data_IF_961682199376
#
_entry.id   IF_961682199376
#
_cell.length_a   1.000
_cell.length_b   1.000
_cell.length_c   1.000
_cell.angle_alpha   90.00
_cell.angle_beta   90.00
_cell.angle_gamma   90.00
#
_symmetry.space_group_name_H-M   'P 1'
#
loop_
_entity.id
_entity.type
_entity.pdbx_description
1 polymer ?
#
# COMPACT_ATOMS: atom_id res chain seq x y z
N UNK A 1 4.05 -13.12 -23.59
CA UNK A 1 2.75 -13.49 -24.44
C UNK A 1 1.65 -12.25 -24.22
N UNK A 2 1.88 -11.44 -22.27
CA UNK A 2 0.93 -10.36 -22.80
C UNK A 2 0.92 -8.81 -23.18
N UNK A 3 2.14 -8.90 -23.73
CA UNK A 3 2.76 -7.40 -24.01
C UNK A 3 2.32 -6.43 -24.86
N UNK A 4 1.95 -7.30 -26.19
CA UNK A 4 1.43 -6.26 -27.09
C UNK A 4 -0.23 -6.30 -27.19
N UNK A 5 -1.47 -6.50 -26.36
CA UNK A 5 -2.51 -6.88 -26.83
C UNK A 5 -2.53 -5.66 -25.20
N UNK A 6 -1.93 -5.46 -24.51
CA UNK A 6 -2.73 -4.56 -23.14
C UNK A 6 -2.53 -3.16 -23.72
N UNK A 7 -1.55 -2.27 -24.04
CA UNK A 7 -1.53 -1.29 -24.38
C UNK A 7 -2.74 -0.75 -25.19
N UNK A 8 -3.49 -1.02 -26.06
CA UNK A 8 -5.07 -1.00 -27.12
C UNK A 8 -6.34 -0.86 -26.24
N UNK A 9 -5.78 -2.26 -24.88
CA UNK A 9 -6.96 -1.95 -24.10
C UNK A 9 -7.14 -0.63 -23.04
N UNK A 10 -6.11 -0.59 -23.05
CA UNK A 10 -5.82 0.47 -22.06
C UNK A 10 -6.79 2.14 -22.13
N UNK A 11 -6.10 2.04 -23.57
CA UNK A 11 -6.59 3.49 -23.95
C UNK A 11 -7.80 3.29 -24.89
N UNK A 12 -8.67 2.35 -25.29
CA UNK A 12 -9.82 2.34 -25.54
C UNK A 12 -10.67 2.39 -23.95
N UNK A 13 -10.30 1.42 -23.64
CA UNK A 13 -11.01 1.91 -21.86
C UNK A 13 -11.04 3.36 -20.89
N UNK A 14 -10.22 4.25 -21.22
CA UNK A 14 -9.79 5.52 -20.65
C UNK A 14 -10.94 6.14 -21.91
N UNK A 15 -10.62 5.53 -22.99
CA UNK A 15 -11.80 6.61 -23.95
C UNK A 15 -13.29 6.51 -23.88
N UNK A 16 -13.86 4.96 -23.52
CA UNK A 16 -14.72 4.57 -22.96
C UNK A 16 -15.24 5.32 -21.83
N UNK A 17 -14.80 5.16 -20.89
CA UNK A 17 -14.77 5.60 -19.30
C UNK A 17 -15.17 7.68 -19.79
N UNK A 18 -13.67 8.03 -20.47
CA UNK A 18 -14.30 9.34 -20.46
C UNK A 18 -15.35 9.91 -21.30
N UNK A 19 -15.98 9.38 -22.41
CA UNK A 19 -16.88 9.04 -22.66
C UNK A 19 -18.27 9.02 -22.64
N UNK A 20 -18.39 8.18 -21.58
CA UNK A 20 -19.90 7.74 -20.44
C UNK A 20 -19.63 8.77 -19.61
N UNK A 21 -18.72 9.38 -18.86
CA UNK A 21 -18.08 10.40 -17.72
C UNK A 21 -19.10 12.04 -18.43
N UNK A 22 -18.45 12.15 -19.87
CA UNK A 22 -18.72 13.18 -20.56
C UNK A 22 -20.69 13.16 -21.08
N UNK A 23 -21.09 11.93 -21.71
CA UNK A 23 -22.67 11.75 -21.92
C UNK A 23 -23.24 12.44 -20.79
N UNK A 24 -22.96 11.76 -18.88
CA UNK A 24 -23.83 11.97 -17.81
C UNK A 24 -23.48 13.79 -17.64
N UNK A 25 -23.07 14.08 -18.32
CA UNK A 25 -22.16 15.52 -17.58
C UNK A 25 -23.82 16.42 -19.00
N UNK A 26 -24.48 17.33 -18.35
CA UNK A 26 -25.63 18.59 -19.42
C UNK A 26 -24.43 19.56 -19.63
N UNK A 27 -24.89 20.04 -21.00
CA UNK A 27 -24.88 21.97 -21.21
C UNK A 27 -22.88 21.86 -21.74
N UNK A 28 -22.68 23.26 -21.63
CA UNK A 28 -21.16 23.87 -22.10
C UNK A 28 -20.04 22.89 -21.15
N UNK A 29 -20.27 22.57 -20.40
CA UNK A 29 -18.82 21.79 -19.49
C UNK A 29 -18.49 20.43 -20.71
N UNK A 30 -19.43 19.86 -21.78
CA UNK A 30 -18.77 18.93 -22.27
C UNK A 30 -17.65 19.26 -23.41
N UNK A 31 -17.94 20.69 -23.85
CA UNK A 31 -17.04 21.10 -25.13
C UNK A 31 -15.72 21.51 -24.66
N UNK A 32 -15.46 21.79 -23.04
CA UNK A 32 -13.99 22.42 -22.45
C UNK A 32 -13.67 21.00 -22.29
N UNK A 33 -14.15 20.05 -21.50
CA UNK A 33 -13.41 18.83 -20.84
C UNK A 33 -12.52 17.70 -23.08
N UNK A 34 -13.58 18.11 -23.82
CA UNK A 34 -13.04 17.60 -24.96
C UNK A 34 -12.19 17.81 -25.38
N UNK A 35 -12.19 19.08 -25.37
CA UNK A 35 -10.53 20.29 -25.64
C UNK A 35 -9.89 19.61 -25.17
N UNK A 36 -9.79 19.45 -23.77
CA UNK A 36 -8.55 19.31 -23.02
C UNK A 36 -8.23 17.99 -23.43
N UNK A 37 -8.92 16.96 -23.47
CA UNK A 37 -9.03 15.74 -23.53
C UNK A 37 -8.06 15.16 -24.96
N UNK A 38 -8.32 16.24 -26.11
CA UNK A 38 -7.53 15.65 -27.23
C UNK A 38 -6.11 16.50 -27.58
N UNK A 39 -6.39 17.16 -26.50
CA UNK A 39 -5.14 17.77 -26.40
C UNK A 39 -3.85 17.43 -25.50
N UNK A 40 -4.28 16.31 -24.80
CA UNK A 40 -3.51 15.63 -24.00
C UNK A 40 -3.18 14.37 -24.88
N UNK A 41 -3.86 13.95 -25.23
CA UNK A 41 -4.06 12.53 -26.19
C UNK A 41 -3.14 12.71 -27.86
N UNK A 42 -2.81 14.23 -28.07
CA UNK A 42 -1.83 14.83 -29.11
C UNK A 42 -0.15 14.38 -28.32
N UNK A 43 -0.72 15.25 -27.09
CA UNK A 43 1.11 14.96 -26.30
C UNK A 43 1.81 13.57 -25.99
N UNK A 44 0.69 12.31 -26.13
CA UNK A 44 1.14 11.13 -26.07
C UNK A 44 1.49 10.46 -27.39
N UNK A 45 1.04 10.55 -28.91
CA UNK A 45 1.35 10.27 -29.93
C UNK A 45 2.29 10.73 -30.77
N UNK A 46 2.99 12.37 -30.11
CA UNK A 46 4.03 12.88 -30.60
C UNK A 46 5.25 12.42 -29.90
N UNK A 47 5.45 11.56 -28.61
CA UNK A 47 6.26 10.87 -27.85
C UNK A 47 6.89 9.41 -28.85
N UNK A 48 6.11 9.50 -29.56
CA UNK A 48 6.58 7.68 -30.07
C UNK A 48 6.76 7.43 -31.60
N UNK A 49 7.21 8.58 -32.09
CA UNK A 49 8.13 8.80 -33.59
C UNK A 49 9.01 9.75 -33.75
N UNK A 50 10.35 9.11 -33.35
CA UNK A 50 11.31 9.37 -33.65
C UNK A 50 12.21 7.95 -33.77
N UNK A 51 12.08 7.52 -35.09
CA UNK A 51 12.99 5.98 -35.48
C UNK A 51 14.17 6.54 -35.74
N UNK A 52 15.46 5.69 -34.71
CA UNK A 52 16.90 5.08 -35.59
C UNK A 52 16.84 4.87 -36.68
N UNK A 53 17.26 5.51 -37.69
CA UNK A 53 17.69 4.21 -38.80
C UNK A 53 19.34 4.11 -38.36
N UNK A 54 19.17 2.57 -38.73
CA UNK A 54 20.55 1.71 -38.70
C UNK A 54 21.11 1.61 -40.00
N UNK A 55 22.16 1.84 -40.60
CA UNK A 55 23.17 1.11 -41.25
C UNK A 55 24.24 2.04 -41.05
N UNK A 56 25.84 1.43 -41.38
CA UNK A 56 26.00 0.09 -41.50
C UNK A 56 27.78 0.37 -41.94
N UNK A 57 28.51 -0.35 -41.41
CA UNK A 57 29.98 -1.31 -41.68
C UNK A 57 30.96 -0.36 -41.98
N UNK A 58 31.93 0.34 -41.80
CA UNK A 58 33.59 0.00 -42.03
C UNK A 58 34.67 0.04 -41.46
N UNK A 59 35.43 -0.93 -41.25
CA UNK A 59 36.68 -0.75 -40.90
C UNK A 59 37.91 -0.08 -40.92
N UNK A 60 38.82 0.71 -39.65
CA UNK A 60 39.99 0.20 -39.86
C UNK A 60 40.55 1.34 -39.11
N UNK A 61 42.06 0.72 -38.59
CA UNK A 61 42.92 0.40 -37.73
C UNK A 61 43.57 1.98 -36.80
N UNK A 62 44.34 2.35 -36.61
CA UNK A 62 45.44 3.77 -36.44
C UNK A 62 45.71 3.68 -34.37
N UNK A 63 47.54 3.93 -34.70
CA UNK A 63 48.10 3.67 -33.83
C UNK A 63 48.07 5.46 -32.75
N UNK A 64 48.44 5.25 -31.37
CA UNK A 64 48.68 5.89 -30.48
C UNK A 64 49.27 7.34 -31.06
N UNK A 65 49.02 8.35 -29.86
CA UNK A 65 50.21 9.02 -29.05
C UNK A 65 49.60 10.13 -28.16
N UNK A 66 50.13 10.46 -27.11
CA UNK A 66 49.95 11.43 -26.35
C UNK A 66 50.81 12.64 -26.89
N UNK A 67 50.02 13.51 -26.38
CA UNK A 67 50.84 15.05 -25.63
C UNK A 67 49.65 15.89 -24.74
N UNK A 68 50.42 16.93 -24.17
CA UNK A 68 49.78 17.98 -23.14
C UNK A 68 49.50 19.16 -23.76
N UNK A 69 48.62 19.86 -23.38
CA UNK A 69 48.97 21.63 -22.70
C UNK A 69 47.00 22.11 -22.79
N UNK A 70 46.86 22.61 -21.49
CA UNK A 70 46.41 24.35 -21.77
C UNK A 70 45.57 24.78 -22.29
N UNK A 71 44.81 25.16 -21.14
CA UNK A 71 43.95 26.31 -20.75
C UNK A 71 43.74 27.58 -21.81
N UNK A 72 42.65 27.46 -22.37
CA UNK A 72 42.26 28.90 -22.62
C UNK A 72 40.71 29.23 -22.19
N UNK A 73 40.64 30.48 -21.58
CA UNK A 73 39.43 31.31 -21.28
C UNK A 73 39.01 31.99 -22.80
N UNK A 74 37.66 31.91 -23.09
CA UNK A 74 36.87 32.33 -24.28
C UNK A 74 35.35 32.76 -23.55
N UNK A 75 35.78 34.44 -23.63
CA UNK A 75 34.63 35.31 -23.20
C UNK A 75 33.36 35.03 -24.57
N UNK A 76 32.45 34.95 -24.46
CA UNK A 76 31.19 34.88 -25.78
C UNK A 76 30.44 36.11 -25.45
N UNK A 77 29.93 37.18 -26.44
CA UNK A 77 29.73 38.51 -26.49
C UNK A 77 27.85 38.90 -25.65
N UNK A 78 27.96 40.49 -25.20
CA UNK A 78 26.36 40.70 -24.94
C UNK A 78 25.32 40.39 -26.09
N UNK A 79 23.98 39.83 -25.54
CA UNK A 79 22.85 40.01 -26.63
C UNK A 79 21.89 40.83 -25.00
N UNK A 80 21.57 41.91 -26.19
CA UNK A 80 20.34 42.97 -25.06
C UNK A 80 18.93 42.35 -25.49
N UNK A 81 18.29 42.62 -24.63
CA UNK A 81 16.85 42.73 -24.86
C UNK A 81 15.98 43.06 -23.30
N UNK A 82 15.86 44.40 -23.20
CA UNK A 82 15.29 45.20 -21.97
C UNK A 82 13.71 44.27 -22.04
N UNK A 83 12.77 43.21 -21.53
CA UNK A 83 11.35 43.34 -20.91
C UNK A 83 10.99 43.68 -19.57
N UNK A 84 10.40 44.62 -19.55
CA UNK A 84 10.03 44.70 -18.27
C UNK A 84 9.26 43.74 -17.50
N UNK A 85 9.88 43.07 -16.33
CA UNK A 85 8.80 42.25 -15.73
C UNK A 85 8.48 43.23 -13.98
N UNK A 86 6.99 43.47 -14.46
CA UNK A 86 6.41 44.02 -13.37
C UNK A 86 6.26 42.88 -12.59
N UNK A 87 6.78 42.93 -11.19
CA UNK A 87 7.24 41.75 -9.94
C UNK A 87 5.35 42.40 -9.26
N UNK A 88 4.32 41.90 -9.47
CA UNK A 88 3.73 41.64 -8.56
C UNK A 88 4.45 40.96 -7.23
N UNK A 89 4.17 41.56 -6.29
CA UNK A 89 4.61 41.42 -4.63
C UNK A 89 3.34 40.37 -4.40
N UNK A 90 3.15 39.34 -4.39
CA UNK A 90 2.11 38.80 -3.55
C UNK A 90 2.46 38.34 -2.17
N UNK A 91 1.89 39.59 -0.98
CA UNK A 91 2.13 39.64 0.11
C UNK A 91 1.78 37.60 0.42
N UNK A 92 2.72 37.45 1.23
CA UNK A 92 2.15 35.78 1.80
C UNK A 92 0.99 36.09 2.83
N UNK A 93 -0.01 34.78 2.19
CA UNK A 93 -1.30 34.98 2.52
C UNK A 93 -1.49 34.89 4.13
N UNK A 94 -1.72 35.54 5.18
CA UNK A 94 -1.75 34.77 6.42
C UNK A 94 -2.91 33.87 6.70
N UNK A 95 -2.38 32.48 6.91
CA UNK A 95 -2.80 31.53 7.26
C UNK A 95 -3.47 31.70 9.01
N UNK A 96 -4.76 31.98 8.94
CA UNK A 96 -5.13 32.04 10.14
C UNK A 96 -5.69 30.79 10.14
N UNK A 97 -5.10 30.33 11.63
CA UNK A 97 -5.17 28.46 12.57
C UNK A 97 -6.33 29.03 12.92
N UNK A 98 -7.66 29.52 12.72
CA UNK A 98 -9.19 29.21 13.72
C UNK A 98 -8.85 28.00 14.29
N UNK A 99 -7.66 27.80 15.61
CA UNK A 99 -8.34 26.58 16.59
C UNK A 99 -9.38 27.28 17.23
N UNK A 100 -10.43 26.24 16.92
CA UNK A 100 -11.59 25.78 17.63
C UNK A 100 -11.01 25.31 18.56
N UNK A 101 -11.29 25.39 19.99
CA UNK A 101 -10.72 24.68 21.14
C UNK A 101 -11.69 23.92 21.18
N UNK A 102 -11.80 22.46 20.60
CA UNK A 102 -13.09 21.63 21.27
C UNK A 102 -12.28 21.38 22.39
N UNK A 103 -12.81 21.50 23.72
CA UNK A 103 -12.78 21.42 24.81
C UNK A 103 -12.48 19.70 25.06
N UNK A 104 -12.12 19.48 25.56
CA UNK A 104 -10.85 18.16 26.43
C UNK A 104 -11.86 17.51 27.24
N UNK A 105 -12.64 17.05 26.56
CA UNK A 105 -13.58 15.60 26.92
C UNK A 105 -12.40 15.04 27.37
N UNK A 106 -12.13 14.80 28.57
CA UNK A 106 -11.73 13.79 29.50
C UNK A 106 -12.01 12.32 28.13
N UNK A 107 -11.12 11.58 27.64
CA UNK A 107 -11.19 10.65 27.19
C UNK A 107 -11.08 9.33 28.49
N UNK A 108 -12.20 8.79 28.81
CA UNK A 108 -12.58 8.11 29.67
C UNK A 108 -11.68 6.81 29.34
N UNK A 109 -10.76 6.86 30.00
CA UNK A 109 -9.84 5.52 30.05
C UNK A 109 -10.54 3.92 30.26
N UNK A 110 -11.13 3.83 28.42
CA UNK A 110 -11.53 2.62 28.58
C UNK A 110 -10.59 1.48 29.38
N UNK A 111 -11.28 1.02 30.18
CA UNK A 111 -10.47 -0.31 31.13
C UNK A 111 -9.93 -0.74 29.93
N UNK A 112 -8.90 -1.50 30.12
CA UNK A 112 -8.04 -1.82 29.42
C UNK A 112 -8.79 -3.29 29.27
N UNK A 113 -9.95 -3.66 28.03
CA UNK A 113 -10.41 -4.87 27.75
C UNK A 113 -9.44 -6.16 27.88
N UNK A 114 -9.66 -7.06 28.50
CA UNK A 114 -9.07 -7.93 28.16
C UNK A 114 -9.10 -9.17 27.32
N UNK A 115 -8.01 -9.48 26.41
CA UNK A 115 -7.75 -10.02 25.47
C UNK A 115 -7.93 -11.47 25.40
N UNK A 116 -9.53 -11.32 24.90
CA UNK A 116 -9.99 -12.39 24.33
C UNK A 116 -8.61 -13.45 23.62
N UNK A 117 -8.84 -15.28 24.21
CA UNK A 117 -8.15 -16.14 23.60
C UNK A 117 -8.30 -16.50 21.81
N UNK A 118 -7.35 -16.65 21.15
CA UNK A 118 -7.29 -16.99 20.01
C UNK A 118 -7.17 -18.25 20.30
N UNK A 119 -8.35 -19.04 19.25
CA UNK A 119 -8.32 -20.73 19.21
C UNK A 119 -6.53 -21.33 18.33
N UNK A 120 -5.72 -21.05 18.98
CA UNK A 120 -4.37 -21.44 18.62
C UNK A 120 -3.52 -22.45 19.74
N UNK A 121 -3.54 -23.63 19.19
CA UNK A 121 -2.28 -24.01 20.21
C UNK A 121 -0.66 -23.57 20.32
N UNK A 122 0.35 -24.10 20.74
CA UNK A 122 1.53 -23.88 21.09
C UNK A 122 2.10 -25.01 19.36
N UNK A 123 1.58 -26.25 19.79
CA UNK A 123 1.82 -27.08 18.39
C UNK A 123 1.75 -26.37 17.12
N UNK A 124 -0.01 -26.01 17.25
CA UNK A 124 0.10 -25.93 15.54
C UNK A 124 0.50 -24.34 15.19
N UNK A 125 1.12 -23.29 16.63
CA UNK A 125 2.09 -22.37 16.23
C UNK A 125 3.35 -22.72 15.78
N UNK A 126 3.72 -23.56 15.92
CA UNK A 126 5.55 -24.24 15.79
C UNK A 126 5.26 -24.80 14.35
N UNK A 127 3.84 -25.69 14.19
CA UNK A 127 3.81 -26.50 12.98
C UNK A 127 3.56 -25.25 11.92
N UNK A 128 2.74 -23.71 12.16
CA UNK A 128 3.12 -23.17 10.88
C UNK A 128 4.11 -22.22 10.57
N UNK A 129 5.20 -21.66 11.96
CA UNK A 129 6.33 -21.44 11.38
C UNK A 129 6.87 -22.38 10.46
N UNK A 130 7.07 -23.76 10.56
CA UNK A 130 7.97 -24.76 10.37
C UNK A 130 7.45 -25.13 8.56
N UNK A 131 6.17 -25.26 8.62
CA UNK A 131 5.32 -25.95 7.72
C UNK A 131 4.93 -25.17 6.87
N UNK A 132 4.43 -24.08 7.17
CA UNK A 132 3.56 -23.08 6.49
C UNK A 132 4.47 -21.87 5.95
N UNK A 133 5.44 -21.10 6.50
CA UNK A 133 6.29 -20.15 6.67
C UNK A 133 7.77 -20.74 6.19
N UNK A 134 7.61 -21.94 6.50
CA UNK A 134 9.27 -22.61 5.77
C UNK A 134 10.53 -21.92 6.88
N UNK A 135 9.98 -21.68 7.80
CA UNK A 135 11.17 -21.40 8.85
C UNK A 135 11.94 -22.68 9.78
N UNK A 136 13.20 -22.69 8.89
CA UNK A 136 14.20 -23.51 9.27
C UNK A 136 14.53 -23.70 11.13
N UNK A 137 14.22 -24.43 12.25
CA UNK A 137 14.43 -24.53 13.30
C UNK A 137 13.69 -23.53 14.04
N UNK A 138 12.63 -22.59 14.17
CA UNK A 138 12.42 -21.65 14.59
C UNK A 138 12.72 -21.46 15.96
N UNK A 139 12.51 -22.30 16.89
CA UNK A 139 12.76 -22.07 18.33
C UNK A 139 13.96 -21.92 18.60
N UNK A 140 14.96 -22.30 18.10
CA UNK A 140 16.56 -22.22 17.71
C UNK A 140 16.74 -21.22 17.38
N UNK A 141 16.74 -20.45 16.36
CA UNK A 141 16.68 -19.46 15.75
C UNK A 141 15.74 -17.95 16.83
N UNK A 142 14.63 -18.41 17.59
CA UNK A 142 14.32 -17.70 18.36
C UNK A 142 15.20 -17.17 19.93
N UNK A 143 15.68 -18.77 20.47
CA UNK A 143 16.33 -18.39 21.29
C UNK A 143 18.01 -18.17 21.28
N UNK A 144 18.34 -17.88 20.62
CA UNK A 144 19.75 -17.14 19.75
C UNK A 144 19.57 -15.51 19.39
N UNK A 145 18.73 -15.22 18.81
CA UNK A 145 18.00 -13.95 18.31
C UNK A 145 16.45 -13.78 18.03
N UNK A 146 16.16 -13.07 19.12
CA UNK A 146 14.62 -12.62 19.23
C UNK A 146 14.18 -11.67 17.99
N UNK A 147 15.63 -10.53 17.50
CA UNK A 147 15.05 -9.79 16.43
C UNK A 147 15.21 -10.27 15.20
N UNK A 148 16.21 -10.94 14.95
CA UNK A 148 16.49 -11.44 13.58
C UNK A 148 15.50 -12.99 13.24
N UNK A 149 14.72 -13.49 14.77
CA UNK A 149 14.03 -14.58 14.43
C UNK A 149 12.56 -13.38 13.60
N UNK A 150 12.43 -12.80 14.69
CA UNK A 150 11.11 -11.74 13.78
C UNK A 150 11.32 -10.89 12.34
N UNK A 151 12.36 -10.87 11.95
CA UNK A 151 12.70 -10.33 11.12
C UNK A 151 12.27 -11.16 9.54
N UNK A 152 12.85 -12.45 9.90
CA UNK A 152 12.49 -13.90 9.03
C UNK A 152 11.29 -13.84 9.30
N UNK A 153 10.26 -13.80 10.22
CA UNK A 153 8.97 -14.21 10.32
C UNK A 153 8.03 -13.15 9.39
N UNK A 154 8.43 -12.15 9.59
CA UNK A 154 7.98 -11.05 8.94
C UNK A 154 8.32 -11.07 7.14
N UNK A 155 9.23 -11.53 7.27
CA UNK A 155 9.62 -11.51 5.67
C UNK A 155 8.64 -12.75 4.95
N UNK A 156 8.70 -13.69 5.75
CA UNK A 156 8.14 -14.89 5.58
C UNK A 156 6.08 -15.03 5.73
N UNK A 157 5.96 -14.20 6.52
CA UNK A 157 4.75 -13.91 6.63
C UNK A 157 4.07 -13.04 5.02
N UNK A 158 4.83 -11.88 4.40
CA UNK A 158 5.01 -11.36 3.16
C UNK A 158 5.05 -12.11 2.07
N UNK A 159 5.81 -13.00 2.20
CA UNK A 159 5.87 -13.84 1.43
C UNK A 159 5.11 -14.91 1.08
N UNK A 160 4.70 -15.81 2.03
CA UNK A 160 3.75 -17.12 2.03
C UNK A 160 2.64 -16.61 2.07
N UNK A 161 1.71 -15.25 2.57
CA UNK A 161 1.00 -15.28 3.22
C UNK A 161 0.11 -13.97 2.65
N UNK A 162 -0.55 -14.59 1.45
CA UNK A 162 -1.54 -13.32 0.72
C UNK A 162 -2.31 -11.80 1.47
N UNK A 163 -1.99 -10.48 1.49
CA UNK A 163 -3.48 -9.75 1.69
C UNK A 163 -4.50 -10.13 0.74
N UNK A 164 -5.31 -10.35 1.05
CA UNK A 164 -6.86 -10.56 0.36
C UNK A 164 -7.91 -9.87 1.00
N UNK A 165 -8.88 -9.66 0.44
CA UNK A 165 -10.38 -9.54 0.62
C UNK A 165 -11.72 -10.71 0.21
N UNK A 166 -10.85 -11.51 -0.71
CA UNK A 166 -12.05 -12.19 -1.59
C UNK A 166 -13.17 -13.17 -0.20
N UNK A 167 -12.46 -13.93 0.48
CA UNK A 167 -13.18 -14.57 1.46
C UNK A 167 -14.15 -13.88 2.08
N UNK A 168 -14.21 -12.39 2.09
CA UNK A 168 -15.18 -11.52 2.72
C UNK A 168 -16.17 -10.94 1.66
N UNK A 169 -15.73 -10.82 0.34
CA UNK A 169 -16.36 -10.18 -0.76
C UNK A 169 -17.18 -11.24 -1.29
N UNK A 170 -16.68 -12.70 -1.49
CA UNK A 170 -17.71 -14.13 -1.46
C UNK A 170 -18.63 -14.43 -0.56
N UNK A 171 -18.65 -13.81 1.08
CA UNK A 171 -19.64 -13.91 1.56
C UNK A 171 -21.50 -12.76 0.94
N UNK A 172 -22.28 -13.38 1.42
CA UNK A 172 -23.40 -12.23 1.26
C UNK A 172 -23.36 -10.87 2.21
N UNK A 173 -24.23 -10.26 1.84
CA UNK A 173 -23.64 -9.00 3.13
C UNK A 173 -24.93 -9.23 4.03
N UNK A 174 -24.62 -9.93 4.93
CA UNK A 174 -25.39 -10.44 5.98
C UNK A 174 -24.67 -9.98 7.86
N UNK A 175 -25.18 -10.02 8.34
CA UNK A 175 -24.79 -9.07 10.12
C UNK A 175 -23.65 -10.21 10.68
N UNK A 176 -22.93 -10.87 9.77
CA UNK A 176 -21.56 -11.68 10.07
C UNK A 176 -20.67 -11.63 9.23
N UNK A 177 -20.43 -10.47 8.45
CA UNK A 177 -19.44 -9.84 7.31
C UNK A 177 -17.98 -10.76 7.86
N UNK A 178 -17.41 -10.51 8.86
CA UNK A 178 -15.81 -11.18 9.83
C UNK A 178 -16.01 -12.38 9.56
N UNK A 179 -14.75 -13.00 9.12
CA UNK A 179 -14.46 -14.62 9.74
C UNK A 179 -14.40 -14.44 11.18
N UNK A 180 -14.53 -15.73 11.10
CA UNK A 180 -14.62 -16.19 12.75
C UNK A 180 -13.06 -16.33 13.04
N UNK A 181 -12.34 -16.15 14.58
CA UNK A 181 -10.89 -16.81 14.25
C UNK A 181 -11.17 -18.23 14.44
N UNK A 182 -11.56 -18.57 14.19
CA UNK A 182 -11.68 -20.47 13.47
C UNK A 182 -11.28 -20.12 12.06
N UNK A 183 -12.36 -19.47 11.38
CA UNK A 183 -11.91 -19.67 9.78
C UNK A 183 -10.96 -18.73 9.58
N UNK A 184 -10.34 -17.53 10.10
CA UNK A 184 -9.30 -17.33 10.29
C UNK A 184 -7.82 -17.85 10.30
N UNK A 185 -7.45 -18.64 11.19
CA UNK A 185 -7.16 -19.60 11.93
C UNK A 185 -6.54 -20.69 10.46
N UNK A 186 -7.88 -21.23 10.04
CA UNK A 186 -7.98 -22.22 8.45
C UNK A 186 -7.71 -21.34 7.49
N UNK A 187 -7.57 -20.23 7.40
CA UNK A 187 -7.28 -19.68 6.19
C UNK A 187 -5.76 -19.12 6.10
N UNK A 188 -5.22 -18.89 7.05
CA UNK A 188 -4.01 -18.92 6.97
C UNK A 188 -2.90 -20.23 7.06
N UNK A 189 -3.40 -21.18 7.26
CA UNK A 189 -3.17 -22.71 7.76
C UNK A 189 -2.89 -23.19 6.03
N UNK A 190 -4.03 -22.30 5.05
CA UNK A 190 -4.12 -22.92 3.80
C UNK A 190 -3.93 -21.78 2.90
N UNK A 191 -2.12 -21.14 3.58
CA UNK A 191 -1.89 -19.93 3.09
C UNK A 191 -2.89 -19.19 1.84
N UNK A 192 -3.99 -18.90 2.22
CA UNK A 192 -4.96 -17.54 1.69
C UNK A 192 -4.95 -16.88 2.04
N UNK A 193 -4.08 -16.67 3.13
CA UNK A 193 -4.10 -14.87 3.74
C UNK A 193 -5.72 -14.22 3.86
N UNK A 194 -5.64 -13.39 4.31
CA UNK A 194 -6.90 -12.53 4.38
C UNK A 194 -6.48 -10.97 4.72
N UNK A 195 -7.42 -10.06 5.20
CA UNK A 195 -7.39 -8.94 5.35
C UNK A 195 -6.52 -8.58 6.59
N UNK A 196 -5.90 -7.10 7.21
CA UNK A 196 -5.48 -6.51 7.98
C UNK A 196 -5.63 -7.30 9.47
N UNK A 197 -7.09 -7.43 9.27
CA UNK A 197 -7.95 -7.86 10.58
C UNK A 197 -7.47 -9.35 11.09
N UNK A 198 -7.53 -10.26 10.04
CA UNK A 198 -7.19 -11.57 10.16
C UNK A 198 -5.92 -11.84 10.01
N UNK A 199 -5.25 -10.81 9.59
CA UNK A 199 -3.73 -11.36 9.15
C UNK A 199 -3.20 -10.93 10.74
N UNK A 200 -3.31 -9.65 11.30
CA UNK A 200 -2.41 -9.11 11.97
C UNK A 200 -3.04 -9.87 13.53
N UNK A 201 -4.49 -10.51 13.92
CA UNK A 201 -4.89 -11.27 14.91
C UNK A 201 -4.69 -12.90 15.11
N UNK A 202 -4.25 -13.17 14.02
CA UNK A 202 -3.63 -14.85 13.81
C UNK A 202 -1.99 -14.63 14.67
N UNK A 203 -1.43 -13.28 13.48
CA UNK A 203 -0.11 -13.23 14.11
C UNK A 203 -0.05 -12.77 15.22
N UNK A 204 -0.36 -11.79 15.97
CA UNK A 204 -0.26 -11.54 17.05
C UNK A 204 -0.60 -12.80 18.32
N UNK A 205 -1.46 -14.25 17.99
CA UNK A 205 -1.48 -15.15 18.44
C UNK A 205 0.18 -16.09 18.42
N UNK A 206 0.39 -16.34 17.22
CA UNK A 206 1.80 -16.67 17.09
C UNK A 206 2.63 -16.09 17.91
N UNK A 207 3.24 -14.85 18.09
CA UNK A 207 3.92 -13.75 18.61
C UNK A 207 3.63 -14.38 20.35
N UNK A 208 2.66 -13.76 20.83
CA UNK A 208 2.10 -14.59 22.30
C UNK A 208 2.31 -15.74 22.42
N UNK A 209 2.07 -16.96 21.79
CA UNK A 209 2.64 -18.59 22.10
C UNK A 209 4.11 -18.79 21.67
N UNK A 210 4.41 -17.54 21.43
CA UNK A 210 6.31 -17.63 21.60
C UNK A 210 6.49 -16.93 22.71
N UNK A 211 6.16 -16.14 23.89
CA UNK A 211 6.40 -15.34 24.50
C UNK A 211 6.61 -13.97 24.55
N UNK A 212 6.27 -13.13 23.29
CA UNK A 212 6.26 -12.05 23.05
C UNK A 212 5.27 -11.22 23.72
N UNK A 213 5.96 -10.17 24.44
CA UNK A 213 4.71 -9.34 24.87
C UNK A 213 4.52 -8.20 24.02
N UNK A 214 3.16 -8.55 23.51
CA UNK A 214 2.59 -8.21 22.24
C UNK A 214 1.58 -7.07 22.52
N UNK A 215 0.85 -6.04 21.79
CA UNK A 215 -0.54 -5.65 21.92
C UNK A 215 -1.07 -5.59 20.56
N UNK A 216 -2.20 -5.48 20.16
CA UNK A 216 -2.63 -4.39 19.12
C UNK A 216 -2.99 -2.98 19.47
N UNK A 217 -2.79 -2.40 18.03
CA UNK A 217 -2.69 -1.13 17.68
C UNK A 217 -3.95 -0.93 16.58
N UNK A 218 -4.75 0.98 16.76
CA UNK A 218 -5.60 0.52 15.54
C UNK A 218 -4.38 1.67 14.86
N UNK A 219 -5.15 2.01 13.22
CA UNK A 219 -4.60 2.81 12.44
C UNK A 219 -5.68 2.95 11.58
N UNK A 220 -5.45 4.34 10.63
CA UNK A 220 -5.98 4.60 9.94
C UNK A 220 -5.27 5.22 8.73
N UNK A 221 -5.66 4.77 7.33
CA UNK A 221 -5.56 5.20 5.69
C UNK A 221 -6.07 6.64 6.04
N UNK A 222 -5.29 7.88 4.96
CA UNK A 222 -5.87 9.23 4.65
C UNK A 222 -6.96 8.85 4.41
N UNK A 223 -7.98 9.54 4.70
CA UNK A 223 -9.48 9.85 4.12
C UNK A 223 -10.57 8.56 4.89
N UNK A 224 -9.55 7.86 5.79
CA UNK A 224 -10.75 6.92 6.05
C UNK A 224 -11.80 7.47 7.34
N UNK A 225 -12.85 7.25 7.00
CA UNK A 225 -14.17 8.49 8.06
C UNK A 225 -14.13 7.89 9.26
N UNK A 226 -13.99 6.20 9.61
CA UNK A 226 -14.28 6.15 11.35
C UNK A 226 -12.09 5.68 11.83
N UNK A 227 -11.98 5.73 12.66
CA UNK A 227 -10.46 5.44 13.39
C UNK A 227 -10.54 3.78 13.51
N UNK A 228 -9.36 3.66 13.97
CA UNK A 228 -8.74 2.54 13.50
C UNK A 228 -9.75 1.20 12.54
N UNK A 229 -9.72 1.29 11.93
CA UNK A 229 -10.28 0.94 10.47
C UNK A 229 -9.34 -0.08 9.79
N UNK A 230 -7.56 0.02 10.45
CA UNK A 230 -6.65 -0.80 10.09
C UNK A 230 -5.89 -1.37 11.45
N UNK A 231 -5.59 -2.72 11.81
CA UNK A 231 -5.01 -3.73 12.99
C UNK A 231 -3.43 -3.95 12.59
N UNK A 232 -2.89 -3.20 14.07
CA UNK A 232 -1.16 -3.62 13.60
C UNK A 232 -0.91 -4.18 14.88
N UNK A 233 0.51 -4.41 15.14
CA UNK A 233 0.98 -4.67 16.50
C UNK A 233 2.03 -4.18 16.65
N UNK A 234 2.38 -3.92 18.13
CA UNK A 234 3.09 -3.62 18.97
C UNK A 234 3.89 -4.41 19.66
N UNK A 235 5.47 -5.03 19.76
CA UNK A 235 6.25 -5.39 20.84
C UNK A 235 6.46 -5.03 21.24
N UNK A 236 6.99 -5.25 22.44
CA UNK A 236 7.28 -4.50 23.93
C UNK A 236 8.57 -5.16 24.41
N UNK A 237 9.67 -4.64 24.91
CA UNK A 237 10.97 -5.15 25.62
C UNK A 237 11.71 -6.31 24.57
N UNK A 238 11.84 -5.66 22.95
CA UNK A 238 12.27 -6.35 22.12
C UNK A 238 14.01 -6.53 22.28
N UNK A 239 14.15 -5.33 22.02
CA UNK A 239 15.38 -4.84 22.04
C UNK A 239 16.09 -4.38 23.53
N UNK A 240 15.38 -3.42 24.03
CA UNK A 240 15.32 -3.23 25.69
C UNK A 240 14.72 -3.46 26.27
N UNK A 241 14.31 -3.14 28.03
CA UNK A 241 13.00 -2.81 28.65
C UNK A 241 12.44 -1.46 28.32
N UNK A 242 11.64 -1.25 27.71
CA UNK A 242 10.62 -0.25 27.63
C UNK A 242 10.42 0.03 25.75
N UNK A 243 11.21 -0.31 25.04
CA UNK A 243 11.46 -0.11 23.72
C UNK A 243 10.15 -0.87 23.00
N UNK A 244 9.80 -0.11 21.92
CA UNK A 244 8.43 -0.57 21.50
C UNK A 244 8.58 -0.51 20.15
N UNK A 245 8.35 -2.06 19.00
CA UNK A 245 8.59 -1.69 17.89
C UNK A 245 7.27 -2.30 16.84
N UNK A 246 6.84 -1.89 15.79
CA UNK A 246 6.05 -1.59 15.00
C UNK A 246 6.13 -3.39 14.46
N UNK A 247 5.16 -4.17 14.05
CA UNK A 247 5.04 -4.85 13.38
C UNK A 247 3.20 -5.15 12.53
N UNK A 248 3.74 -5.55 11.34
CA UNK A 248 2.35 -5.28 10.80
C UNK A 248 2.82 -5.86 9.15
N UNK A 249 2.46 -7.27 8.99
CA UNK A 249 2.25 -8.17 8.37
C UNK A 249 0.82 -8.49 7.41
N UNK A 250 0.08 -7.80 8.18
CA UNK A 250 -1.34 -7.54 7.52
C UNK A 250 -1.47 -6.08 6.26
N UNK A 251 -0.29 -5.41 6.69
CA UNK A 251 -0.84 -4.29 5.70
C UNK A 251 0.07 -4.64 4.17
N UNK A 252 -1.16 -3.89 3.18
CA UNK A 252 -0.99 -3.69 1.88
C UNK A 252 0.39 -3.69 1.22
N UNK A 253 1.35 -3.32 2.02
CA UNK A 253 2.85 -2.40 1.36
C UNK A 253 3.69 -3.20 2.61
N UNK A 254 5.02 -4.17 1.90
CA UNK A 254 5.67 -4.65 2.53
C UNK A 254 6.23 -4.42 3.65
N UNK A 255 6.26 -5.12 4.50
CA UNK A 255 7.28 -4.60 5.83
C UNK A 255 7.86 -6.28 6.25
N UNK A 256 9.16 -6.27 6.29
CA UNK A 256 9.87 -7.22 6.34
C UNK A 256 10.93 -7.06 8.08
N UNK A 257 11.34 -6.02 8.70
CA UNK A 257 11.61 -5.88 9.67
C UNK A 257 10.58 -5.61 10.71
N UNK A 258 11.19 -5.59 11.98
CA UNK A 258 10.03 -4.91 13.32
C UNK A 258 10.40 -3.27 13.58
N UNK A 259 9.55 -2.28 13.27
CA UNK A 259 10.14 -1.19 12.74
C UNK A 259 10.20 -0.16 14.84
N UNK A 260 11.41 -0.30 15.01
CA UNK A 260 11.67 0.43 16.58
C UNK A 260 10.93 1.96 16.56
N UNK A 261 10.27 2.26 17.78
CA UNK A 261 9.14 3.11 17.97
C UNK A 261 10.34 4.79 18.85
N UNK A 262 11.45 4.41 18.90
CA UNK A 262 11.89 4.49 20.57
C UNK A 262 13.05 6.03 19.75
N UNK A 263 12.44 6.45 18.26
CA UNK A 263 12.97 7.84 17.77
C UNK A 263 12.29 9.18 18.54
N UNK A 264 13.03 10.23 18.35
CA UNK A 264 12.35 11.20 18.95
C UNK A 264 11.72 11.87 17.85
N UNK A 265 11.84 12.30 16.93
CA UNK A 265 10.94 13.33 15.36
C UNK A 265 10.70 12.30 14.60
N UNK A 266 11.74 11.31 13.89
CA UNK A 266 11.67 10.66 12.58
C UNK A 266 12.43 9.29 12.93
N UNK A 267 12.06 8.49 11.76
CA UNK A 267 12.57 7.03 12.45
C UNK A 267 14.12 7.40 10.94
N UNK A 268 14.99 6.63 11.09
CA UNK A 268 15.54 6.04 10.16
C UNK A 268 14.55 5.79 8.46
N UNK A 269 15.29 6.10 7.25
CA UNK A 269 14.54 5.53 6.41
C UNK A 269 15.07 4.36 5.97
N UNK A 270 13.78 3.46 5.21
CA UNK A 270 13.34 2.02 5.29
C UNK A 270 13.41 1.77 3.77
N UNK A 271 13.37 0.59 3.11
CA UNK A 271 13.72 0.41 1.88
C UNK A 271 13.34 -1.08 1.78
N UNK A 272 11.81 -1.02 1.58
CA UNK A 272 11.33 -2.63 1.69
C UNK A 272 10.71 -2.80 0.35
N UNK A 273 11.45 -3.64 -1.00
CA UNK A 273 11.06 -3.89 -2.06
C UNK A 273 11.00 -2.25 -2.44
N UNK A 274 9.49 -2.29 -2.94
CA UNK A 274 9.26 -0.67 -4.17
C UNK A 274 8.81 0.50 -2.50
N UNK A 275 9.39 -0.09 -1.54
CA UNK A 275 8.44 0.21 -0.19
C UNK A 275 9.62 1.75 -0.31
N UNK A 276 9.74 2.83 -0.54
CA UNK A 276 10.68 3.56 0.19
C UNK A 276 10.09 4.26 1.18
N UNK A 277 9.80 4.29 2.49
CA UNK A 277 9.12 4.83 3.74
C UNK A 277 10.32 5.37 4.73
N UNK A 278 9.70 6.04 5.85
CA UNK A 278 10.12 7.01 7.18
C UNK A 278 8.78 6.92 8.12
N UNK A 279 9.22 6.96 9.23
CA UNK A 279 7.75 6.88 10.29
C UNK A 279 7.99 8.68 10.97
N UNK A 280 7.53 9.62 11.18
CA UNK A 280 7.32 10.63 11.84
C UNK A 280 6.48 10.08 12.68
N UNK A 281 6.69 10.97 14.29
CA UNK A 281 5.66 11.50 15.30
C UNK A 281 5.23 12.53 15.27
N UNK A 282 3.55 12.06 15.38
CA UNK A 282 2.82 13.54 15.08
C UNK A 282 2.18 13.92 16.45
N UNK A 283 0.99 15.01 16.79
CA UNK A 283 1.14 15.28 17.55
C UNK A 283 0.27 14.24 18.52
N UNK A 284 -0.39 14.38 19.96
CA UNK A 284 -0.59 13.13 20.91
C UNK A 284 -0.04 11.61 20.73
N UNK A 285 1.39 11.70 20.14
CA UNK A 285 1.72 10.41 20.10
C UNK A 285 1.19 9.19 18.88
N UNK A 286 0.62 10.08 18.32
CA UNK A 286 0.10 9.46 16.52
C UNK A 286 1.49 9.19 15.98
N UNK A 287 1.72 8.27 15.21
CA UNK A 287 2.78 7.85 14.59
C UNK A 287 2.58 7.42 13.05
N UNK A 288 3.14 8.50 11.85
CA UNK A 288 2.57 8.60 10.98
C UNK A 288 3.58 7.76 10.23
N UNK A 289 3.34 6.71 9.18
CA UNK A 289 4.33 6.05 7.79
C UNK A 289 4.33 6.78 6.74
N UNK A 290 4.65 7.54 6.23
CA UNK A 290 4.85 8.31 4.67
C UNK A 290 5.96 7.67 3.67
N UNK A 291 5.54 7.22 2.65
CA UNK A 291 6.41 7.61 1.83
C UNK A 291 7.05 8.63 1.39
N UNK A 292 8.67 8.51 0.57
CA UNK A 292 8.99 9.63 -0.41
C UNK A 292 8.17 9.99 -1.54
N UNK A 293 8.30 11.15 -1.66
CA UNK A 293 7.30 11.51 -2.95
C UNK A 293 8.90 12.26 -3.69
N UNK A 294 8.92 11.92 -4.83
CA UNK A 294 10.03 12.70 -5.79
C UNK A 294 9.72 13.91 -6.41
N UNK A 295 11.07 14.49 -6.17
CA UNK A 295 10.98 15.93 -6.45
C UNK A 295 10.25 16.05 -7.94
N UNK A 296 8.95 17.19 -8.00
CA UNK A 296 8.27 17.25 -9.15
C UNK A 296 6.78 17.17 -9.24
N UNK A 297 7.31 15.81 -8.18
CA UNK A 297 5.39 15.02 -7.95
C UNK A 297 4.33 15.86 -6.94
N UNK A 298 3.26 16.50 -7.03
CA UNK A 298 2.50 16.94 -6.44
C UNK A 298 1.84 15.20 -5.49
N UNK A 299 1.59 15.81 -3.97
CA UNK A 299 0.77 14.62 -3.32
C UNK A 299 -0.70 14.96 -3.39
N UNK A 300 -1.44 13.77 -3.51
CA UNK A 300 -2.69 13.48 -3.67
C UNK A 300 -3.18 13.64 -2.30
N UNK A 301 -2.55 13.37 -0.81
CA UNK A 301 -2.66 13.26 -0.11
C UNK A 301 -1.95 13.96 1.73
N UNK A 302 -2.28 14.33 2.48
CA UNK A 302 -1.50 14.88 3.16
C UNK A 302 -0.05 15.04 3.39
N UNK A 303 0.72 15.53 3.50
CA UNK A 303 2.28 15.36 3.32
C UNK A 303 3.15 16.01 4.46
N UNK A 304 4.19 15.01 4.97
CA UNK A 304 5.28 16.40 5.99
C UNK A 304 6.31 16.30 5.03
N UNK A 305 6.38 17.61 5.92
CA UNK A 305 8.40 17.95 5.03
C UNK A 305 8.91 17.60 5.99
N UNK A 306 10.23 16.73 5.71
CA UNK A 306 11.48 16.57 7.05
C UNK A 306 12.09 17.59 7.17
N UNK A 307 12.75 17.30 8.22
CA UNK A 307 14.06 18.76 8.40
C UNK A 307 14.98 19.00 7.21
N UNK A 308 15.06 17.93 6.11
CA UNK A 308 15.88 18.43 4.97
C UNK A 308 14.83 19.07 3.86
N UNK A 309 13.97 19.30 4.05
CA UNK A 309 12.97 20.15 3.18
C UNK A 309 12.36 18.60 1.86
N UNK A 310 12.89 17.38 2.51
CA UNK A 310 12.15 16.25 1.61
C UNK A 310 10.48 16.52 2.03
N UNK A 311 10.01 16.07 1.17
CA UNK A 311 8.50 15.74 1.19
C UNK A 311 8.09 13.99 1.31
N UNK A 312 7.10 13.79 2.48
CA UNK A 312 6.72 12.63 2.68
C UNK A 312 4.83 12.60 2.38
N UNK A 313 4.47 11.62 1.61
CA UNK A 313 3.21 11.51 1.80
C UNK A 313 2.70 10.09 3.02
N UNK A 314 1.67 11.13 3.98
CA UNK A 314 1.32 10.30 4.95
C UNK A 314 0.68 9.40 3.85
N UNK A 315 0.76 7.32 4.60
CA UNK A 315 0.17 6.57 3.89
C UNK A 315 -0.94 5.93 5.29
N UNK A 316 -0.03 5.90 6.22
CA UNK A 316 -1.42 5.15 7.29
C UNK A 316 -0.83 6.43 8.59
N UNK A 317 -1.77 6.39 9.97
CA UNK A 317 -1.57 6.59 10.92
C UNK A 317 -1.98 5.84 12.16
N UNK A 318 -0.58 5.65 12.57
CA UNK A 318 -0.84 4.67 14.00
C UNK A 318 -1.01 5.12 15.09
N UNK A 319 -1.73 4.93 16.01
CA UNK A 319 -1.41 5.08 17.55
C UNK A 319 -1.00 4.35 18.80
N UNK A 320 -0.24 4.17 18.68
CA UNK A 320 0.73 2.74 19.65
C UNK A 320 0.34 3.53 20.99
N UNK A 321 -0.29 4.23 21.31
CA UNK A 321 -0.27 4.55 22.89
C UNK A 321 -2.09 4.16 23.27
N UNK A 322 -2.58 3.95 22.59
CA UNK A 322 -3.83 3.01 22.65
C UNK A 322 -4.22 1.34 22.17
N UNK A 323 -3.68 0.97 23.31
CA UNK A 323 -3.68 -0.55 22.80
C UNK A 323 -5.59 -0.64 23.19
N UNK A 324 -5.38 -2.08 21.94
CA UNK A 324 -6.70 -2.72 21.57
C UNK A 324 -6.61 -4.07 21.94
N UNK A 325 -8.08 -4.41 22.36
CA UNK A 325 -8.27 -6.21 22.35
C UNK A 325 -8.70 -6.83 21.25
N UNK A 326 -8.05 -8.50 20.86
CA UNK A 326 -8.87 -8.72 19.51
C UNK A 326 -10.37 -8.55 19.52
N UNK A 327 -11.29 -8.83 20.60
CA UNK A 327 -13.01 -8.55 20.62
C UNK A 327 -13.25 -6.84 20.41
N UNK A 328 -12.61 -6.04 20.61
CA UNK A 328 -12.30 -5.04 19.88
C UNK A 328 -12.13 -4.55 18.51
N UNK A 329 -11.50 -4.89 18.38
CA UNK A 329 -11.04 -5.08 16.32
C UNK A 329 -12.07 -6.38 15.55
N UNK A 330 -13.00 -7.80 16.37
CA UNK A 330 -13.65 -8.26 15.81
C UNK A 330 -14.83 -7.20 16.12
N UNK A 331 -15.51 -6.72 17.00
CA UNK A 331 -16.69 -5.89 16.50
C UNK A 331 -16.72 -4.64 15.79
N UNK A 332 -15.32 -4.02 16.04
CA UNK A 332 -15.31 -2.85 14.93
C UNK A 332 -15.66 -2.95 13.45
N UNK A 333 -14.28 -4.17 13.23
CA UNK A 333 -14.59 -4.40 11.91
C UNK A 333 -16.19 -4.84 11.37
N UNK A 334 -16.84 -5.87 11.49
CA UNK A 334 -17.79 -6.50 11.58
C UNK A 334 -19.00 -4.79 11.77
N UNK A 335 -19.17 -4.01 12.28
CA UNK A 335 -19.86 -2.41 12.14
C UNK A 335 -19.52 -2.07 10.88
N UNK A 336 -17.87 -1.57 10.74
CA UNK A 336 -17.11 -1.12 9.29
C UNK A 336 -17.79 -1.64 7.82
N UNK A 337 -17.86 -3.22 8.02
CA UNK A 337 -17.78 -3.80 6.89
C UNK A 337 -19.68 -4.30 6.74
N UNK A 338 -20.51 -3.57 7.77
CA UNK A 338 -22.10 -3.43 7.54
C UNK A 338 -22.29 -2.40 7.47
N UNK A 339 -21.69 -1.06 6.45
CA UNK A 339 -22.14 0.16 6.08
C UNK A 339 -21.31 0.51 5.30
N UNK A 340 -21.58 0.13 4.10
CA UNK A 340 -20.85 0.61 2.78
C UNK A 340 -20.26 2.34 3.20
N UNK A 341 -20.87 3.09 3.68
CA UNK A 341 -20.79 4.89 3.44
C UNK A 341 -19.36 4.78 4.32
N UNK A 342 -19.33 4.07 5.14
CA UNK A 342 -17.39 4.46 5.94
C UNK A 342 -16.70 3.21 6.09
N UNK A 343 -17.06 1.97 4.88
CA UNK A 343 -16.16 1.34 4.21
C UNK A 343 -14.70 1.75 3.51
N UNK A 344 -13.66 1.28 4.15
CA UNK A 344 -12.43 1.36 3.94
C UNK A 344 -12.90 1.12 2.39
N UNK A 345 -11.63 1.64 1.74
CA UNK A 345 -11.52 1.60 -0.02
C UNK A 345 -11.13 0.18 -0.21
N UNK A 346 -9.98 -0.57 0.39
CA UNK A 346 -9.80 -1.31 0.25
C UNK A 346 -11.01 -2.66 0.53
N UNK A 347 -11.78 -2.86 0.65
CA UNK A 347 -13.09 -3.52 0.99
C UNK A 347 -13.88 -2.90 -0.31
N UNK A 348 -13.85 -1.97 -0.63
CA UNK A 348 -14.61 -1.93 -2.39
C UNK A 348 -14.21 -2.21 -3.56
N UNK A 349 -12.99 -2.80 -3.31
CA UNK A 349 -13.20 -3.92 -4.75
C UNK A 349 -12.65 -5.54 -4.09
N UNK A 350 -11.82 -6.22 -4.95
CA UNK A 350 -11.53 -7.25 -5.10
C UNK A 350 -9.89 -7.24 -5.08
N UNK A 351 -9.20 -7.57 -4.05
CA UNK A 351 -7.89 -7.40 -3.83
C UNK A 351 -7.14 -8.60 -3.50
N UNK A 352 -6.14 -9.18 -4.14
CA UNK A 352 -5.08 -10.14 -3.85
C UNK A 352 -3.39 -9.02 -4.03
N UNK A 353 -2.86 -9.17 -2.98
CA UNK A 353 -1.68 -8.91 -2.78
C UNK A 353 -0.54 -9.55 -2.08
N UNK A 354 0.67 -9.82 -3.23
CA UNK A 354 1.69 -11.10 -2.69
C UNK A 354 2.87 -10.57 -2.88
N UNK A 355 4.05 -10.88 -2.36
CA UNK A 355 5.58 -11.20 -2.80
C UNK A 355 6.24 -12.27 -3.54
N UNK A 356 6.72 -12.34 -4.51
CA UNK A 356 7.31 -13.71 -4.58
C UNK A 356 8.40 -12.74 -5.33
N UNK A 357 10.04 -13.86 -5.70
CA UNK A 357 10.68 -13.40 -5.93
C UNK A 357 11.06 -11.95 -5.84
N UNK A 358 11.45 -11.22 -5.05
CA UNK A 358 11.67 -10.40 -5.00
C UNK A 358 10.57 -9.05 -5.29
N UNK A 359 9.06 -9.33 -6.45
CA UNK A 359 8.32 -8.41 -7.03
C UNK A 359 7.02 -8.45 -5.99
N UNK A 360 6.75 -7.66 -6.15
CA UNK A 360 5.16 -7.32 -5.59
C UNK A 360 3.88 -7.02 -6.57
N UNK A 361 3.18 -8.29 -6.75
CA UNK A 361 1.87 -8.32 -7.70
C UNK A 361 0.36 -8.21 -6.70
N UNK A 362 -0.46 -7.51 -7.39
CA UNK A 362 -1.79 -6.24 -7.34
C UNK A 362 -2.45 -7.16 -8.34
N UNK A 363 -3.79 -8.49 -8.30
CA UNK A 363 -4.65 -8.30 -9.13
C UNK A 363 -6.00 -7.62 -8.14
N UNK A 364 -6.71 -6.56 -8.85
CA UNK A 364 -7.53 -6.10 -8.62
C UNK A 364 -8.48 -6.47 -9.58
N UNK A 365 -10.45 -5.88 -9.17
CA UNK A 365 -11.34 -5.86 -9.70
C UNK A 365 -11.89 -4.78 -8.90
N UNK A 366 -11.59 -2.99 -9.16
CA UNK A 366 -11.66 -1.96 -9.04
C UNK A 366 -12.69 -1.21 -10.10
N UNK A 367 -13.58 -0.65 -9.70
CA UNK A 367 -13.86 0.26 -10.92
C UNK A 367 -14.11 -0.08 -11.93
N UNK A 368 -14.62 -1.38 -11.91
CA UNK A 368 -15.30 -2.46 -13.28
C UNK A 368 -14.20 -2.35 -14.01
N UNK A 369 -12.85 -2.26 -13.58
CA UNK A 369 -11.51 -2.22 -13.78
C UNK A 369 -11.03 -4.18 -13.39
N UNK A 370 -10.99 -4.62 -14.63
CA UNK A 370 -9.72 -6.17 -13.77
C UNK A 370 -8.55 -5.73 -13.86
N UNK A 371 -7.58 -5.77 -13.85
CA UNK A 371 -5.74 -5.25 -13.21
C UNK A 371 -5.10 -6.19 -12.78
N UNK A 372 -4.04 -6.85 -13.18
CA UNK A 372 -3.12 -6.99 -12.91
C UNK A 372 -1.75 -5.93 -12.69
N UNK A 373 -1.04 -5.70 -11.49
CA UNK A 373 -0.15 -4.81 -11.35
C UNK A 373 1.26 -5.58 -10.96
N UNK A 374 2.61 -5.02 -11.97
CA UNK A 374 3.77 -5.85 -10.98
C UNK A 374 4.06 -4.55 -10.71
N UNK A 375 4.50 -4.52 -9.47
CA UNK A 375 5.43 -3.72 -8.43
C UNK A 375 6.74 -3.75 -8.69
N UNK A 376 7.71 -3.03 -9.09
CA UNK A 376 9.30 -3.26 -9.14
C UNK A 376 9.52 -2.74 -7.66
N UNK A 377 11.30 -3.25 -8.06
CA UNK A 377 11.35 -1.76 -7.21
C UNK A 377 12.06 -0.77 -6.96
N UNK A 378 12.05 0.07 -8.31
CA UNK A 378 11.60 1.06 -8.51
C UNK A 378 10.17 1.63 -8.62
N UNK A 379 9.73 2.32 -7.76
CA UNK A 379 8.61 2.85 -8.16
C UNK A 379 7.62 3.16 -8.74
N UNK A 380 8.86 3.84 -9.74
CA UNK A 380 8.36 4.46 -11.00
C UNK A 380 8.36 3.58 -12.40
N UNK A 381 8.33 2.40 -11.71
CA UNK A 381 8.28 0.93 -12.76
C UNK A 381 7.03 0.02 -12.22
N UNK A 382 6.22 0.63 -13.00
CA UNK A 382 4.70 -0.18 -12.39
C UNK A 382 3.94 -0.62 -13.97
N UNK A 383 4.36 -1.76 -14.21
CA UNK A 383 3.31 -2.83 -14.91
C UNK A 383 2.12 -2.99 -14.95
N UNK A 384 1.19 -2.22 -15.86
CA UNK A 384 -0.14 -2.56 -15.57
C UNK A 384 -1.02 -3.34 -17.05
N UNK A 385 -1.53 -4.38 -16.36
CA UNK A 385 -2.43 -5.16 -17.36
C UNK A 385 -3.76 -5.07 -16.97
N UNK A 386 -4.68 -4.79 -18.25
CA UNK A 386 -6.12 -5.08 -18.27
C UNK A 386 -6.53 -5.86 -18.63
N UNK A 387 -7.34 -6.58 -17.76
CA UNK A 387 -7.56 -8.51 -18.00
C UNK A 387 -8.73 -7.98 -18.57
N UNK A 388 -9.52 -9.36 -18.79
CA UNK A 388 -11.24 -9.58 -18.85
C UNK A 388 -11.40 -10.39 -17.71
N UNK A 389 -12.95 -10.71 -17.15
CA UNK A 389 -13.46 -11.33 -16.08
C UNK A 389 -12.77 -13.12 -16.12
N UNK A 390 -12.56 -13.49 -17.32
CA UNK A 390 -12.50 -14.91 -17.27
C UNK A 390 -10.34 -14.78 -17.24
N UNK A 391 -9.83 -13.70 -18.33
CA UNK A 391 -8.37 -14.01 -17.56
C UNK A 391 -7.89 -13.65 -16.09
N UNK A 392 -9.11 -12.83 -15.88
CA UNK A 392 -8.63 -12.52 -13.93
C UNK A 392 -9.25 -14.12 -13.48
N UNK A 393 -10.03 -14.73 -13.47
CA UNK A 393 -10.21 -16.01 -12.69
C UNK A 393 -9.54 -16.85 -13.16
N UNK A 394 -8.92 -17.39 -14.36
CA UNK A 394 -7.93 -18.22 -14.53
C UNK A 394 -6.48 -17.80 -14.12
N UNK A 395 -6.27 -16.60 -14.51
CA UNK A 395 -5.08 -16.24 -13.35
C UNK A 395 -5.21 -16.46 -11.91
N UNK A 396 -6.40 -16.31 -11.28
CA UNK A 396 -6.50 -16.60 -9.95
C UNK A 396 -6.28 -18.13 -9.64
N UNK A 397 -7.02 -18.98 -10.71
CA UNK A 397 -6.44 -20.38 -10.88
C UNK A 397 -5.32 -20.77 -10.31
N UNK A 398 -4.93 -20.63 -11.54
CA UNK A 398 -3.22 -21.06 -12.08
C UNK A 398 -2.56 -20.57 -10.44
N UNK A 399 -2.17 -19.00 -10.27
CA UNK A 399 -1.25 -18.96 -9.03
C UNK A 399 -2.17 -18.29 -7.95
N UNK A 400 -3.06 -19.05 -7.91
CA UNK A 400 -3.35 -19.10 -5.70
C UNK A 400 -4.17 -20.11 -6.40
N UNK A 401 -4.37 -21.30 -6.29
CA UNK A 401 -4.74 -22.90 -6.59
C UNK A 401 -5.27 -22.83 -5.09
N UNK A 402 -4.70 -22.54 -4.00
CA UNK A 402 -5.48 -22.35 -2.72
C UNK A 402 -6.62 -21.32 -2.30
N UNK A 403 -7.38 -20.87 -3.64
CA UNK A 403 -8.61 -20.27 -3.37
C UNK A 403 -9.15 -21.17 -4.90
N UNK A 404 -10.24 -22.30 -3.83
CA UNK A 404 -11.39 -22.45 -4.94
C UNK A 404 -11.94 -21.44 -6.23
N UNK A 405 -11.74 -22.00 -7.40
CA UNK A 405 -12.19 -21.20 -8.56
C UNK A 405 -13.99 -20.55 -8.48
N UNK A 406 -14.75 -21.61 -8.19
CA UNK A 406 -16.31 -21.12 -7.12
C UNK A 406 -16.33 -20.14 -5.97
N UNK A 407 -14.75 -19.83 -5.22
CA UNK A 407 -14.86 -18.49 -4.08
C UNK A 407 -15.20 -17.86 -4.92
N UNK A 408 -13.87 -17.69 -5.66
CA UNK A 408 -13.22 -16.25 -6.70
C UNK A 408 -14.53 -15.79 -7.50
N UNK A 409 -15.20 -17.04 -8.81
CA UNK A 409 -16.39 -16.48 -9.35
C UNK A 409 -17.20 -15.58 -8.24
N UNK A 410 -17.59 -16.37 -6.96
CA UNK A 410 -18.83 -15.90 -6.08
C UNK A 410 -18.37 -14.42 -5.97
N UNK A 411 -17.23 -14.16 -5.55
CA UNK A 411 -16.73 -12.66 -5.04
C UNK A 411 -16.62 -11.66 -6.46
N UNK A 412 -16.39 -11.98 -7.20
CA UNK A 412 -16.69 -11.40 -8.62
C UNK A 412 -18.16 -10.95 -8.52
N UNK A 413 -18.88 -12.16 -8.76
CA UNK A 413 -20.41 -11.77 -8.98
C UNK A 413 -21.07 -10.44 -7.64
N UNK A 414 -20.55 -11.17 -6.30
CA UNK A 414 -21.47 -10.39 -5.22
C UNK A 414 -20.46 -9.16 -5.63
N UNK A 415 -19.41 -8.51 -5.92
CA UNK A 415 -18.82 -7.52 -6.20
C UNK A 415 -19.75 -6.72 -7.03
N UNK A 416 -19.60 -7.20 -8.39
CA UNK A 416 -20.55 -6.33 -9.54
C UNK A 416 -22.00 -5.85 -8.69
N UNK A 417 -22.91 -7.18 -8.03
CA UNK A 417 -24.35 -6.69 -7.26
C UNK A 417 -23.42 -5.52 -6.41
N UNK A 418 -22.69 -5.73 -5.35
CA UNK A 418 -22.48 -4.62 -4.60
C UNK A 418 -22.43 -3.06 -4.73
N UNK A 419 -21.40 -3.19 -6.31
CA UNK A 419 -21.46 -1.60 -7.16
C UNK A 419 -22.85 -1.13 -7.84
N UNK A 420 -23.66 -2.49 -8.31
CA UNK A 420 -24.95 -1.65 -8.71
C UNK A 420 -25.84 -0.95 -7.77
N UNK A 421 -25.59 -2.00 -6.55
CA UNK A 421 -26.94 -1.18 -5.90
C UNK A 421 -26.55 -0.59 -4.39
N UNK A 422 -25.20 -0.22 -4.60
CA UNK A 422 -24.51 1.21 -3.85
C UNK A 422 -24.62 2.28 -4.48
N UNK A 423 -24.14 2.50 -6.53
CA UNK A 423 -23.98 3.50 -6.94
C UNK A 423 -22.43 3.60 -6.78
N UNK A 424 -21.81 2.94 -6.79
CA UNK A 424 -20.04 3.01 -6.40
C UNK A 424 -19.29 2.61 -7.68
#
# INVERSE_FOLDING_TARGET
MLKQGATTRIEEYLRQRIFSNCLALTGKTQANMLSNVLKASRLFSTASTQGICCSGIQTSAGHAQQSKNKSAIVSSPPCPLSGNVIQRHRKPAKVYHTCQRFGSSYVKQTRETEDIPYPLTDDEALYFLENILKISQPLKLLKKDRVEFLNVFLFQMNTYIPFNNIQFVGRVFDKDYSLTFSEGKMAMFAQQGSTCLTINLFTKAILDSLGYKAFHIGANNPGDITFDSHVSIIICDLTFQGSLHLVDPGMTRPFYEAIPLDFSEESKIYQFNYLKCKLFKGDHGVVHLCTFIPEGQTATSPTVIESKGMSWKIQISYRPHLKRSREYFYQKMNKILGFPSIMPDVFRSIGIITRRDGRSFHLMYQDDLFSLRYMHKDPSQCEVFVLTKEEFINFMEKEFPQFPRSLVEKAVQNKILFNNLYGI
#
